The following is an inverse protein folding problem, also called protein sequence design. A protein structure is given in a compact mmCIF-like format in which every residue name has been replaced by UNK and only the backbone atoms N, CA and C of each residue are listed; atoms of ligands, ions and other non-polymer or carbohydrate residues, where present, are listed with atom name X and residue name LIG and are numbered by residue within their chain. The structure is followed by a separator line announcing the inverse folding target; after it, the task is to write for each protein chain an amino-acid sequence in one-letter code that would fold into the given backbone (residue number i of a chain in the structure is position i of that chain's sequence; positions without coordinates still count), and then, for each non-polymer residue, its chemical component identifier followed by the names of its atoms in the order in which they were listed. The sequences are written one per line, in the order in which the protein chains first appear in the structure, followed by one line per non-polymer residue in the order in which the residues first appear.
data_IF_956169524993
#
_entry.id   IF_956169524993
#
_cell.length_a   1.000
_cell.length_b   1.000
_cell.length_c   1.000
_cell.angle_alpha   90.00
_cell.angle_beta   90.00
_cell.angle_gamma   90.00
#
_symmetry.space_group_name_H-M   'P 1'
#
loop_
_entity.id
_entity.type
_entity.pdbx_description
1 polymer ?
#
# COMPACT_ATOMS: atom_id res chain seq x y z
N UNK A 1 -22.01 1.43 8.48
CA UNK A 1 -21.15 1.67 9.25
C UNK A 1 -20.50 0.22 9.67
N UNK A 2 -19.42 -0.64 9.52
CA UNK A 2 -18.43 -1.63 10.02
C UNK A 2 -17.50 -0.97 10.91
N UNK A 3 -17.07 -1.97 11.98
CA UNK A 3 -16.91 -1.65 13.30
C UNK A 3 -15.23 -1.47 12.37
N UNK A 4 -14.83 -0.53 13.39
CA UNK A 4 -13.19 -0.17 12.92
C UNK A 4 -12.72 -1.69 14.07
N UNK A 5 -11.91 -2.46 13.25
CA UNK A 5 -10.79 -3.22 13.42
C UNK A 5 -9.91 -2.35 14.62
N UNK A 6 -9.76 -2.74 15.65
CA UNK A 6 -9.00 -2.75 17.28
C UNK A 6 -7.79 -3.02 16.11
N UNK A 7 -6.75 -1.19 16.05
CA UNK A 7 -5.30 -1.18 15.48
C UNK A 7 -4.50 -1.09 16.92
N UNK A 8 -4.03 -2.32 16.81
CA UNK A 8 -3.09 -3.01 17.68
C UNK A 8 -1.63 -1.42 17.37
N UNK A 9 -1.31 -0.59 18.59
CA UNK A 9 -0.48 0.34 18.04
C UNK A 9 1.25 -0.75 18.76
N UNK A 10 2.36 -0.45 17.46
CA UNK A 10 3.19 -1.06 17.53
C UNK A 10 4.61 -0.31 17.40
N UNK A 11 5.41 -0.56 18.99
CA UNK A 11 6.80 -0.31 18.32
C UNK A 11 7.50 -0.33 17.75
N UNK A 12 8.56 0.54 17.15
CA UNK A 12 9.18 0.23 16.14
C UNK A 12 10.05 -1.43 16.19
N UNK A 13 10.65 -1.58 17.24
CA UNK A 13 11.51 -2.27 17.56
C UNK A 13 10.47 -3.62 17.80
N UNK A 14 9.30 -3.42 18.23
CA UNK A 14 8.60 -4.89 17.76
C UNK A 14 8.39 -5.04 16.12
N UNK A 15 7.93 -3.78 15.27
CA UNK A 15 7.59 -3.57 14.30
C UNK A 15 8.98 -4.59 13.14
N UNK A 16 10.26 -4.09 13.56
CA UNK A 16 11.59 -4.98 13.14
C UNK A 16 11.74 -6.23 13.52
N UNK A 17 10.56 -6.83 14.53
CA UNK A 17 11.35 -8.59 14.78
C UNK A 17 9.93 -8.86 14.05
N UNK A 18 8.48 -8.49 14.02
CA UNK A 18 7.36 -8.46 12.95
C UNK A 18 8.02 -9.01 11.54
N UNK A 19 8.43 -8.56 10.95
CA UNK A 19 9.22 -8.38 9.64
C UNK A 19 10.18 -9.24 9.55
N UNK A 20 10.77 -9.79 10.70
CA UNK A 20 12.18 -10.56 10.55
C UNK A 20 11.31 -11.89 11.35
N UNK A 21 10.64 -11.94 11.77
CA UNK A 21 10.30 -13.72 11.74
C UNK A 21 8.80 -14.06 10.70
N UNK A 22 8.50 -13.42 10.33
CA UNK A 22 7.51 -12.99 9.00
C UNK A 22 8.07 -13.60 7.74
N UNK A 23 9.31 -12.76 7.37
CA UNK A 23 9.70 -12.89 6.09
C UNK A 23 9.18 -12.14 5.27
N UNK A 24 8.30 -10.94 5.90
CA UNK A 24 7.58 -10.33 4.82
C UNK A 24 7.38 -8.78 5.14
N UNK A 25 8.18 -7.73 4.38
CA UNK A 25 8.10 -6.51 4.14
C UNK A 25 6.64 -6.26 4.48
N UNK A 26 5.82 -4.80 5.42
CA UNK A 26 4.95 -3.93 6.05
C UNK A 26 5.57 -2.47 5.66
N UNK A 27 4.56 -1.90 5.50
CA UNK A 27 4.91 -0.14 6.21
C UNK A 27 4.91 -0.12 7.08
N UNK A 28 5.28 0.73 8.21
CA UNK A 28 5.38 1.69 9.59
C UNK A 28 5.00 2.79 9.66
N UNK A 29 3.88 3.22 10.08
CA UNK A 29 3.86 4.37 10.30
C UNK A 29 3.37 4.79 11.45
N UNK A 30 4.15 5.44 12.48
CA UNK A 30 3.66 5.76 13.67
C UNK A 30 3.21 4.84 14.92
N UNK A 31 3.43 3.59 14.75
CA UNK A 31 2.93 2.82 15.62
C UNK A 31 1.94 1.83 15.09
N UNK A 32 1.67 1.59 13.24
CA UNK A 32 0.53 1.38 12.86
C UNK A 32 1.42 0.31 11.41
N UNK A 33 1.27 -0.59 11.71
CA UNK A 33 1.37 -1.40 9.82
C UNK A 33 0.66 -2.15 9.66
N UNK A 34 1.35 -2.03 8.26
CA UNK A 34 0.13 -2.00 6.76
C UNK A 34 1.14 -3.16 6.03
N UNK A 35 0.10 -4.00 5.70
CA UNK A 35 0.52 -4.72 4.71
C UNK A 35 0.84 -4.17 2.90
N UNK A 36 2.05 -4.87 2.92
CA UNK A 36 2.19 -4.26 0.90
C UNK A 36 0.92 -5.05 0.65
N UNK A 37 0.85 -4.37 -0.40
CA UNK A 37 -0.15 -5.10 -1.96
C UNK A 37 0.97 -5.69 -2.32
N UNK A 38 0.39 -6.74 -2.93
CA UNK A 38 1.88 -7.48 -4.22
C UNK A 38 1.62 -6.66 -5.69
N UNK A 39 2.25 -6.53 -5.71
CA UNK A 39 2.63 -5.98 -7.83
C UNK A 39 2.03 -7.43 -8.58
N UNK A 40 1.58 -6.47 -10.16
CA UNK A 40 1.25 -6.55 -10.63
C UNK A 40 2.33 -7.28 -11.92
N UNK A 41 2.31 -7.59 -12.87
CA UNK A 41 3.35 -8.45 -14.01
C UNK A 41 3.55 -7.07 -14.33
N UNK A 42 2.81 -6.20 -14.93
CA UNK A 42 2.90 -4.48 -15.75
C UNK A 42 3.69 -3.45 -14.08
N UNK A 43 3.35 -3.96 -13.10
CA UNK A 43 4.09 -2.78 -11.55
C UNK A 43 5.47 -3.65 -11.53
N UNK A 44 5.77 -4.71 -11.80
CA UNK A 44 7.08 -5.31 -11.66
C UNK A 44 8.34 -4.89 -12.81
N UNK A 45 7.47 -4.86 -13.97
CA UNK A 45 8.17 -4.20 -15.46
C UNK A 45 8.70 -2.89 -15.27
N UNK A 46 7.31 -2.03 -14.88
CA UNK A 46 7.32 -0.60 -14.61
C UNK A 46 8.64 -0.48 -14.06
N UNK A 47 8.74 -0.71 -12.24
CA UNK A 47 9.48 -0.79 -11.39
C UNK A 47 11.16 -1.34 -12.20
N UNK A 48 11.20 -2.70 -12.89
CA UNK A 48 12.49 -3.18 -13.17
C UNK A 48 12.94 -1.90 -14.85
N UNK A 49 12.12 -1.29 -15.18
CA UNK A 49 12.75 -0.26 -16.19
C UNK A 49 13.05 1.31 -15.73
N UNK A 50 12.33 1.01 -15.02
CA UNK A 50 13.05 2.44 -14.12
C UNK A 50 14.06 2.28 -13.37
N UNK A 51 14.11 1.33 -12.47
CA UNK A 51 15.76 0.94 -12.21
C UNK A 51 16.56 0.98 -13.15
N UNK A 52 16.60 0.02 -14.42
CA UNK A 52 17.39 0.49 -15.57
C UNK A 52 17.77 1.51 -15.82
N UNK A 53 17.00 2.98 -16.37
CA UNK A 53 17.05 3.63 -16.41
C UNK A 53 17.93 4.92 -15.35
N UNK A 54 17.69 4.89 -14.16
CA UNK A 54 18.18 5.21 -12.66
C UNK A 54 19.74 4.78 -12.47
N UNK A 55 19.99 3.14 -12.93
CA UNK A 55 21.33 2.74 -13.09
C UNK A 55 21.90 3.43 -14.32
N UNK A 56 21.43 3.50 -15.53
CA UNK A 56 22.52 4.29 -16.46
C UNK A 56 22.70 5.54 -16.06
N UNK A 57 21.56 6.61 -15.51
CA UNK A 57 21.94 7.67 -14.80
C UNK A 57 23.01 7.82 -14.05
N UNK A 58 22.79 6.69 -12.89
CA UNK A 58 24.10 6.63 -11.35
C UNK A 58 25.25 6.58 -12.05
N UNK A 59 25.48 5.73 -13.46
CA UNK A 59 26.75 5.81 -13.30
C UNK A 59 27.60 6.74 -13.55
N UNK A 60 26.96 7.85 -14.45
CA UNK A 60 27.78 9.07 -14.26
C UNK A 60 27.97 9.92 -13.23
N UNK A 61 27.23 9.73 -12.36
CA UNK A 61 26.97 10.72 -10.65
C UNK A 61 27.12 10.17 -9.84
N UNK A 62 28.00 9.08 -9.43
CA UNK A 62 28.41 8.15 -8.34
C UNK A 62 27.10 7.31 -7.13
N UNK A 63 25.86 8.20 -7.69
CA UNK A 63 24.76 7.97 -6.61
C UNK A 63 24.57 6.01 -6.86
N UNK A 64 23.54 5.20 -6.27
CA UNK A 64 23.21 4.19 -5.75
C UNK A 64 22.04 4.19 -6.08
N UNK A 65 21.63 3.30 -7.08
CA UNK A 65 19.87 2.66 -7.04
C UNK A 65 19.90 1.73 -6.25
N UNK A 66 19.06 1.49 -5.47
CA UNK A 66 18.04 0.67 -4.82
C UNK A 66 16.66 0.18 -5.27
N UNK A 67 16.38 -1.15 -5.07
CA UNK A 67 15.08 -1.70 -5.15
C UNK A 67 14.25 -1.94 -3.89
N UNK A 68 13.10 -2.32 -4.16
CA UNK A 68 11.91 -2.05 -3.11
C UNK A 68 12.45 -3.16 -1.90
N UNK A 69 14.08 -3.88 -1.91
CA UNK A 69 14.25 -4.65 -1.13
C UNK A 69 15.12 -3.68 0.68
N UNK A 70 15.59 -2.46 -0.17
CA UNK A 70 16.14 -1.42 0.84
C UNK A 70 14.55 -0.76 1.37
N UNK A 71 14.63 -0.79 2.95
CA UNK A 71 13.78 -0.38 3.46
C UNK A 71 14.13 1.21 4.12
N UNK A 72 13.34 2.74 3.49
CA UNK A 72 13.53 3.58 3.72
C UNK A 72 12.75 4.80 4.61
N UNK A 73 13.34 5.22 5.93
CA UNK A 73 13.08 5.62 7.34
C UNK A 73 12.81 7.04 6.82
N UNK A 74 11.67 7.30 7.07
CA UNK A 74 11.14 9.09 7.45
C UNK A 74 10.87 9.23 8.64
N UNK A 75 12.36 9.38 9.69
CA UNK A 75 12.27 10.00 11.17
C UNK A 75 11.79 10.89 11.37
N UNK A 76 11.39 11.69 10.70
CA UNK A 76 10.15 12.93 11.01
C UNK A 76 8.91 12.65 11.19
N UNK A 77 8.41 11.59 10.59
CA UNK A 77 7.18 11.33 10.67
C UNK A 77 6.89 10.45 11.61
N UNK A 78 7.94 8.97 11.55
CA UNK A 78 8.05 7.49 11.75
C UNK A 78 7.37 6.92 10.56
N UNK A 79 7.39 7.46 9.38
CA UNK A 79 7.31 6.42 8.17
C UNK A 79 8.32 5.22 7.75
N UNK A 80 7.95 4.29 7.77
CA UNK A 80 8.78 2.94 7.10
C UNK A 80 8.41 2.39 6.13
N UNK A 81 8.83 2.40 4.98
CA UNK A 81 8.45 2.00 3.64
C UNK A 81 9.54 1.43 2.76
N UNK A 82 9.17 1.26 1.77
CA UNK A 82 9.36 0.32 0.58
C UNK A 82 9.14 0.79 -0.83
N UNK A 83 9.60 1.71 -1.04
CA UNK A 83 9.55 2.16 -2.50
C UNK A 83 9.39 1.42 -3.64
N UNK A 84 8.70 1.49 -4.32
CA UNK A 84 9.26 0.84 -5.78
C UNK A 84 11.11 0.93 -6.43
N UNK A 85 11.63 1.86 -6.43
CA UNK A 85 13.04 1.97 -6.34
C UNK A 85 13.33 3.11 -5.28
N UNK A 86 14.38 3.84 -5.09
CA UNK A 86 15.24 4.76 -4.48
C UNK A 86 16.64 4.82 -4.86
N UNK A 87 17.46 6.22 -4.85
CA UNK A 87 18.75 6.56 -5.08
C UNK A 87 18.82 7.25 -3.62
N UNK A 88 20.33 7.07 -3.74
CA UNK A 88 21.09 7.75 -2.80
C UNK A 88 21.96 8.09 -3.46
N UNK A 89 22.80 9.37 -3.39
CA UNK A 89 24.22 9.92 -4.09
C UNK A 89 24.86 10.49 -2.74
N UNK A 90 25.96 9.82 -2.69
CA UNK A 90 26.75 9.80 -1.70
C UNK A 90 26.65 8.94 -1.00
N UNK A 91 27.08 8.80 0.59
CA UNK A 91 27.64 7.63 1.63
C UNK A 91 26.11 7.19 2.10
N UNK A 92 25.57 6.16 2.03
CA UNK A 92 24.28 5.76 3.02
C UNK A 92 24.20 5.92 4.36
N UNK A 93 23.31 6.53 4.65
CA UNK A 93 23.43 6.81 5.88
C UNK A 93 21.86 6.26 6.58
N UNK A 94 22.21 5.34 7.13
CA UNK A 94 21.45 4.53 8.18
C UNK A 94 20.91 4.83 9.42
N UNK A 95 19.23 4.23 9.26
CA UNK A 95 18.56 4.85 10.61
C UNK A 95 19.44 4.21 11.65
N UNK A 96 19.77 4.52 12.91
CA UNK A 96 20.13 3.99 14.47
C UNK A 96 19.24 2.69 14.66
N UNK A 97 18.15 2.88 14.55
CA UNK A 97 17.48 1.43 15.31
C UNK A 97 17.23 0.90 14.16
N UNK A 98 17.87 0.87 13.13
CA UNK A 98 17.75 -0.04 11.87
C UNK A 98 19.02 0.02 11.23
N UNK A 99 19.72 -0.99 10.83
CA UNK A 99 20.85 -1.22 10.21
C UNK A 99 20.26 -1.03 8.65
N UNK A 100 19.52 -1.70 8.32
CA UNK A 100 19.01 -2.40 7.01
C UNK A 100 17.81 -1.08 6.49
N UNK A 101 18.10 -0.04 6.94
CA UNK A 101 17.02 1.10 6.95
C UNK A 101 17.74 2.20 6.50
N UNK A 102 17.76 3.23 5.39
CA UNK A 102 17.90 3.82 4.73
C UNK A 102 17.20 5.35 4.96
N UNK A 103 17.89 6.66 5.45
CA UNK A 103 17.34 8.35 6.07
C UNK A 103 17.64 8.90 5.25
N UNK A 104 18.94 8.72 3.90
CA UNK A 104 19.07 9.67 3.25
C UNK A 104 18.89 9.40 1.73
N UNK A 105 17.43 9.20 1.04
CA UNK A 105 17.82 9.47 -0.51
C UNK A 105 16.95 10.42 -0.80
N UNK A 106 18.05 10.38 -1.52
CA UNK A 106 17.92 11.67 -3.43
C UNK A 106 16.53 11.93 -3.82
N UNK A 107 16.34 10.65 -4.50
CA UNK A 107 14.84 10.06 -5.47
C UNK A 107 14.51 9.10 -4.66
N UNK A 108 12.93 8.96 -4.74
CA UNK A 108 12.18 8.35 -3.96
C UNK A 108 10.82 7.89 -6.21
N UNK A 109 10.90 6.59 -6.20
CA UNK A 109 10.00 6.10 -7.54
C UNK A 109 8.98 4.70 -6.33
N UNK A 110 7.42 5.53 -6.77
CA UNK A 110 6.12 4.48 -7.11
C UNK A 110 6.06 4.23 -7.78
N UNK A 111 5.40 2.93 -8.15
CA UNK A 111 4.62 2.74 -9.23
C UNK A 111 3.03 2.66 -9.23
N UNK A 112 2.43 3.44 -9.35
CA UNK A 112 1.38 3.70 -9.04
C UNK A 112 0.11 2.27 -9.50
N UNK A 113 -0.72 2.19 -8.02
CA UNK A 113 -1.83 1.31 -8.16
C UNK A 113 -3.07 1.41 -8.06
N UNK A 114 -4.08 1.56 -8.46
CA UNK A 114 -5.67 1.51 -8.18
C UNK A 114 -5.78 1.31 -6.99
N UNK A 115 -5.48 0.72 -5.97
CA UNK A 115 -5.08 0.54 -4.56
C UNK A 115 -4.53 1.40 -3.76
N UNK A 116 -3.30 1.64 -4.10
CA UNK A 116 -2.52 2.99 -2.96
C UNK A 116 -2.23 4.41 -4.05
N UNK A 117 -2.36 4.73 -4.88
CA UNK A 117 -2.37 5.53 -6.09
C UNK A 117 -2.82 6.93 -4.94
N UNK A 118 -3.86 6.87 -4.31
CA UNK A 118 -4.69 7.91 -3.65
C UNK A 118 -3.31 8.21 -2.53
N UNK A 119 -3.14 7.03 -1.78
CA UNK A 119 -2.16 7.23 -0.40
C UNK A 119 -0.14 7.76 -1.30
N UNK A 120 0.14 7.53 -2.01
CA UNK A 120 1.01 7.59 -2.44
C UNK A 120 0.96 9.02 -3.20
N UNK A 121 0.42 9.28 -3.73
CA UNK A 121 0.16 10.91 -4.44
C UNK A 121 -0.14 12.22 -2.94
N UNK A 122 -0.46 11.38 -1.61
CA UNK A 122 -1.23 12.52 -0.51
C UNK A 122 -0.42 12.10 0.30
N UNK A 123 -1.08 11.37 1.25
CA UNK A 123 -0.02 11.25 2.91
C UNK A 123 1.58 10.99 2.65
N UNK A 124 1.78 9.55 1.79
CA UNK A 124 2.85 8.87 1.56
C UNK A 124 3.87 10.31 1.14
N UNK A 125 3.74 11.14 0.06
CA UNK A 125 4.63 12.05 -0.18
C UNK A 125 4.75 13.43 0.96
N UNK A 126 3.78 13.41 1.52
CA UNK A 126 3.44 14.67 2.38
C UNK A 126 4.64 14.23 3.24
N UNK A 127 4.71 12.95 4.11
CA UNK A 127 6.00 12.05 4.72
C UNK A 127 7.26 11.87 4.06
N UNK A 128 7.18 11.84 2.80
CA UNK A 128 8.69 11.92 1.76
C UNK A 128 9.13 13.33 1.74
N UNK A 129 8.24 14.46 2.06
CA UNK A 129 8.53 15.66 1.77
C UNK A 129 10.07 16.45 2.97
N UNK A 130 9.31 15.93 4.28
CA UNK A 130 10.16 15.66 5.51
C UNK A 130 11.97 15.04 5.15
N UNK A 131 11.84 14.45 4.46
CA UNK A 131 13.48 13.94 4.02
C UNK A 131 14.05 14.59 3.57
N UNK A 132 15.30 15.15 4.34
CA UNK A 132 16.26 16.67 3.82
C UNK A 132 17.18 16.31 2.82
N UNK A 133 17.44 15.32 2.51
CA UNK A 133 18.33 14.72 1.48
C UNK A 133 17.53 14.96 -0.12
N UNK A 134 16.32 14.60 0.04
CA UNK A 134 15.33 14.04 -1.19
C UNK A 134 15.02 15.10 -2.12
N UNK A 135 15.41 15.02 -3.01
CA UNK A 135 15.19 16.11 -4.57
C UNK A 135 13.86 15.89 -5.03
N UNK A 136 13.66 14.73 -5.68
CA UNK A 136 12.62 14.10 -6.36
C UNK A 136 11.80 13.01 -6.07
N UNK A 137 10.39 13.25 -6.02
CA UNK A 137 9.78 11.82 -6.19
C UNK A 137 9.27 11.59 -7.33
N UNK A 138 9.64 10.39 -7.71
CA UNK A 138 8.56 9.84 -9.20
C UNK A 138 7.46 9.21 -9.00
N UNK A 139 6.30 9.66 -9.91
CA UNK A 139 5.26 8.29 -9.98
C UNK A 139 5.34 8.21 -11.00
N UNK A 140 5.24 6.84 -11.11
CA UNK A 140 5.07 6.42 -12.46
C UNK A 140 3.25 5.34 -12.24
N UNK A 141 2.54 6.09 -13.40
CA UNK A 141 1.44 5.06 -14.05
C UNK A 141 1.55 3.91 -14.81
N UNK A 142 0.76 3.28 -14.16
CA UNK A 142 0.49 1.73 -14.58
C UNK A 142 -0.78 1.78 -15.65
N UNK A 143 -1.55 2.82 -15.85
CA UNK A 143 -2.55 2.66 -17.06
C UNK A 143 -2.42 3.65 -17.70
N UNK A 144 -1.50 4.51 -17.78
CA UNK A 144 -1.37 4.97 -19.10
C UNK A 144 0.48 5.59 -19.13
N UNK A 145 0.84 5.99 -20.46
CA UNK A 145 2.23 6.16 -20.06
C UNK A 145 2.46 7.61 -19.99
N UNK A 146 2.71 7.66 -18.50
CA UNK A 146 3.02 9.18 -17.94
C UNK A 146 3.46 9.08 -16.42
N UNK A 147 4.50 9.97 -16.77
CA UNK A 147 5.06 9.83 -15.42
C UNK A 147 5.15 11.08 -15.20
N UNK A 148 4.98 11.60 -13.33
CA UNK A 148 5.10 12.64 -12.44
C UNK A 148 6.14 12.73 -11.71
N UNK A 149 6.54 13.93 -12.02
CA UNK A 149 7.64 14.19 -11.13
C UNK A 149 7.70 15.16 -10.25
N UNK A 150 7.79 15.82 -9.04
CA UNK A 150 8.10 16.43 -7.62
C UNK A 150 9.46 16.57 -7.52
N UNK A 151 9.72 17.31 -8.10
CA UNK A 151 11.52 18.18 -7.75
C UNK A 151 11.35 19.46 -6.54
N UNK A 152 12.15 19.66 -6.02
CA UNK A 152 12.33 20.39 -4.63
C UNK A 152 13.49 21.66 -5.38
N UNK A 153 12.40 22.62 -5.49
CA UNK A 153 13.87 23.75 -5.69
C UNK A 153 14.82 23.91 -4.99
N UNK A 154 15.55 25.08 -4.97
CA UNK A 154 16.58 25.74 -3.92
C UNK A 154 16.00 26.32 -2.95
N UNK A 155 14.73 26.94 -3.09
CA UNK A 155 13.60 27.74 -2.13
C UNK A 155 12.94 26.84 -1.26
N UNK A 156 13.12 25.02 -1.69
CA UNK A 156 12.72 23.77 -0.66
C UNK A 156 11.07 23.73 -1.15
N UNK A 157 10.77 24.29 -1.99
CA UNK A 157 9.53 24.06 -3.03
C UNK A 157 9.44 23.03 -3.67
N UNK A 158 7.97 22.00 -4.04
CA UNK A 158 7.78 21.35 -4.12
C UNK A 158 7.00 21.18 -5.74
N UNK A 159 7.99 20.95 -6.87
CA UNK A 159 7.59 21.73 -8.54
C UNK A 159 6.91 20.38 -8.73
N UNK A 160 5.85 20.05 -9.68
CA UNK A 160 4.99 19.18 -10.21
C UNK A 160 5.76 19.40 -11.73
N UNK A 161 5.82 18.70 -12.27
CA UNK A 161 5.83 18.18 -13.60
C UNK A 161 5.21 16.50 -14.46
N UNK A 162 4.84 16.72 -15.67
CA UNK A 162 4.62 15.46 -15.82
C UNK A 162 4.92 15.49 -17.26
N UNK A 163 5.49 13.81 -17.78
CA UNK A 163 5.89 13.94 -18.88
C UNK A 163 4.94 12.19 -19.38
N UNK A 164 4.30 12.41 -20.82
CA UNK A 164 3.86 11.43 -21.48
C UNK A 164 4.68 10.79 -22.48
N UNK A 165 3.98 9.70 -23.19
CA UNK A 165 4.47 9.10 -24.44
C UNK A 165 4.99 10.25 -25.28
N UNK A 166 6.42 9.84 -25.79
CA UNK A 166 7.46 10.30 -26.77
C UNK A 166 7.93 11.73 -25.78
N UNK A 167 7.70 12.05 -24.74
CA UNK A 167 8.26 13.40 -23.73
C UNK A 167 9.35 12.27 -23.13
N UNK A 168 10.13 13.19 -22.23
CA UNK A 168 11.29 13.20 -21.29
C UNK A 168 10.81 13.81 -19.73
N UNK A 169 11.16 13.34 -19.06
CA UNK A 169 11.57 14.02 -17.68
C UNK A 169 12.60 14.26 -17.01
N UNK A 170 12.96 15.05 -16.36
CA UNK A 170 14.47 15.19 -15.57
C UNK A 170 14.54 14.98 -14.19
N UNK A 171 15.65 14.72 -13.85
CA UNK A 171 15.97 14.61 -12.01
C UNK A 171 16.78 15.53 -12.01
N UNK A 172 16.40 16.00 -10.92
CA UNK A 172 17.64 17.15 -10.39
C UNK A 172 18.41 16.41 -9.51
N UNK A 173 17.99 15.74 -8.78
CA UNK A 173 18.79 14.57 -8.13
C UNK A 173 20.44 14.19 -8.69
N UNK A 174 20.44 13.95 -10.08
CA UNK A 174 21.33 13.00 -11.39
C UNK A 174 21.65 14.10 -12.19
N UNK A 175 21.17 15.38 -12.32
CA UNK A 175 21.36 15.70 -14.05
C UNK A 175 20.97 15.23 -14.81
N UNK A 176 20.06 14.42 -15.00
CA UNK A 176 19.57 12.93 -15.78
C UNK A 176 18.40 13.58 -16.61
N UNK A 177 18.09 12.93 -17.73
CA UNK A 177 16.88 13.13 -18.65
C UNK A 177 16.72 11.72 -18.81
N UNK A 178 15.01 11.28 -18.79
CA UNK A 178 14.75 9.45 -18.78
C UNK A 178 13.36 9.75 -19.52
N UNK A 179 13.73 9.10 -21.16
CA UNK A 179 12.54 9.13 -22.06
C UNK A 179 11.84 7.67 -21.08
N UNK A 180 10.32 8.45 -21.51
CA UNK A 180 8.91 7.75 -21.08
C UNK A 180 9.06 6.95 -22.10
N UNK A 181 9.51 6.59 -23.25
CA UNK A 181 8.64 5.26 -23.73
C UNK A 181 9.70 4.42 -23.35
N UNK A 182 10.67 4.58 -22.93
CA UNK A 182 11.83 3.56 -22.29
C UNK A 182 11.50 2.64 -21.02
N UNK A 183 11.02 3.95 -20.41
CA UNK A 183 10.03 2.96 -19.01
C UNK A 183 9.28 2.20 -19.72
N UNK A 184 8.52 2.45 -20.67
CA UNK A 184 6.82 1.78 -20.63
C UNK A 184 7.40 0.90 -22.17
N UNK A 185 8.72 0.63 -22.57
CA UNK A 185 8.92 -0.16 -23.49
C UNK A 185 8.61 -1.59 -23.19
N UNK A 186 7.28 -2.51 -24.31
CA UNK A 186 7.08 -3.85 -23.81
C UNK A 186 6.65 -3.69 -23.06
N UNK A 187 6.09 -3.04 -21.82
CA UNK A 187 4.72 -2.88 -20.69
C UNK A 187 3.40 -3.27 -20.94
N UNK A 188 2.62 -4.07 -20.88
CA UNK A 188 1.35 -3.92 -21.38
C UNK A 188 0.42 -3.52 -19.87
N UNK A 189 0.21 -2.05 -20.67
CA UNK A 189 -0.78 -1.39 -19.50
C UNK A 189 -2.08 -2.01 -19.34
N UNK A 190 -2.73 -1.74 -17.92
CA UNK A 190 -3.57 -2.42 -17.34
C UNK A 190 -4.65 -1.33 -17.40
N UNK A 191 -5.60 -1.86 -18.27
CA UNK A 191 -6.94 -0.25 -17.97
C UNK A 191 -7.11 0.00 -16.96
N UNK A 192 -7.75 1.22 -16.43
CA UNK A 192 -8.13 1.93 -15.20
C UNK A 192 -9.23 0.98 -14.58
N UNK A 193 -9.23 0.26 -13.19
CA UNK A 193 -10.63 -0.18 -12.65
C UNK A 193 -11.66 1.11 -13.02
N UNK A 194 -12.63 0.70 -13.75
CA UNK A 194 -14.19 1.64 -14.02
C UNK A 194 -14.05 2.48 -12.50
N UNK A 195 -14.01 3.76 -12.52
CA UNK A 195 -14.56 4.48 -10.93
C UNK A 195 -15.86 4.27 -10.93
N UNK A 196 -16.42 2.74 -10.29
CA UNK A 196 -17.52 3.22 -9.40
C UNK A 196 -18.34 4.31 -9.56
N UNK A 197 -19.07 4.83 -10.29
CA UNK A 197 -20.12 5.41 -10.09
C UNK A 197 -20.85 5.57 -9.02
N UNK A 198 -20.49 6.75 -7.97
CA UNK A 198 -21.61 6.06 -7.12
C UNK A 198 -22.87 6.56 -7.66
N UNK A 199 -23.48 5.85 -6.75
CA UNK A 199 -24.74 5.62 -7.47
C UNK A 199 -25.58 6.68 -7.44
N UNK A 200 -26.14 7.44 -7.74
CA UNK A 200 -27.01 9.16 -7.95
C UNK A 200 -28.42 8.41 -7.06
N UNK A 201 -28.63 8.00 -5.78
CA UNK A 201 -29.54 7.34 -4.64
C UNK A 201 -30.74 9.00 -5.46
N UNK A 202 -31.36 8.95 -6.63
CA UNK A 202 -32.26 10.31 -6.58
C UNK A 202 -33.03 9.74 -5.34
N UNK A 203 -33.31 10.96 -4.78
CA UNK A 203 -34.50 11.20 -3.66
C UNK A 203 -35.45 10.72 -4.12
N UNK A 204 -36.77 9.32 -3.19
CA UNK A 204 -37.86 9.25 -3.54
C UNK A 204 -38.76 10.41 -3.93
N UNK A 205 -39.25 9.77 -5.03
CA UNK A 205 -40.36 10.89 -5.09
C UNK A 205 -41.49 11.48 -3.81
N UNK A 206 -41.39 12.66 -3.38
CA UNK A 206 -42.27 13.42 -2.69
C UNK A 206 -43.44 12.38 -2.36
N UNK A 207 -43.62 12.09 -1.76
CA UNK A 207 -44.99 10.95 -0.83
C UNK A 207 -45.69 12.42 -0.64
N UNK A 208 -46.92 12.14 -1.48
CA UNK A 208 -48.32 12.79 -1.13
C UNK A 208 -48.82 12.09 -0.45
N UNK A 209 -48.74 11.81 0.80
CA UNK A 209 -49.57 10.87 1.83
C UNK A 209 -49.74 11.62 2.79
N UNK A 210 -51.50 11.62 3.10
CA UNK A 210 -51.92 12.50 4.52
C UNK A 210 -51.87 12.38 5.41
N UNK A 211 -51.63 13.04 6.16
CA UNK A 211 -51.46 12.81 7.60
C UNK A 211 -52.08 11.83 8.39
N UNK A 212 -51.03 10.80 9.10
CA UNK A 212 -51.37 9.72 10.11
C UNK A 212 -52.37 10.53 11.27
N UNK A 213 -53.43 9.54 11.49
CA UNK A 213 -54.39 9.89 12.46
C UNK A 213 -53.39 9.02 14.22
N UNK A 214 -53.44 9.85 14.94
CA UNK A 214 -53.33 9.32 16.29
C UNK A 214 -54.14 8.64 17.06
N UNK A 215 -53.89 7.11 16.49
CA UNK A 215 -54.10 6.05 17.90
C UNK A 215 -53.47 4.85 17.74
N UNK A 216 -52.39 3.93 18.12
CA UNK A 216 -52.30 3.23 18.83
C UNK A 216 -50.62 2.63 18.95
N UNK A 217 -50.63 2.34 20.38
CA UNK A 217 -49.72 2.10 21.08
C UNK A 217 -49.28 1.01 20.75
N UNK A 218 -48.16 0.40 20.14
CA UNK A 218 -47.52 -1.02 20.04
C UNK A 218 -46.59 -1.20 21.54
N UNK A 219 -46.16 -2.58 21.75
CA UNK A 219 -45.75 -2.72 23.18
C UNK A 219 -44.21 -2.83 23.30
N UNK A 220 -43.65 -2.61 24.08
CA UNK A 220 -42.01 -2.92 24.28
C UNK A 220 -41.54 -4.47 23.88
N UNK A 221 -40.63 -4.80 22.78
CA UNK A 221 -40.22 -5.79 22.40
C UNK A 221 -38.13 -5.71 23.09
N UNK A 222 -38.36 -6.85 23.89
CA UNK A 222 -37.27 -7.24 24.91
C UNK A 222 -36.04 -8.08 23.79
N UNK A 223 -34.94 -6.81 24.00
CA UNK A 223 -33.47 -7.38 23.14
C UNK A 223 -33.23 -8.52 23.73
N UNK A 224 -32.96 -9.93 23.00
CA UNK A 224 -31.98 -10.77 23.57
C UNK A 224 -30.49 -10.34 22.40
N UNK A 225 -29.40 -10.89 23.75
CA UNK A 225 -28.41 -10.70 22.79
C UNK A 225 -27.83 -12.26 22.47
N UNK A 226 -26.93 -12.90 21.63
CA UNK A 226 -26.70 -14.14 21.13
C UNK A 226 -25.48 -14.32 21.99
N UNK A 227 -25.09 -15.22 22.61
CA UNK A 227 -23.26 -15.81 22.89
C UNK A 227 -22.97 -16.21 21.91
N UNK A 228 -21.65 -15.61 21.78
CA UNK A 228 -20.72 -16.51 20.77
C UNK A 228 -19.58 -17.51 21.82
N UNK A 229 -19.57 -18.51 21.28
CA UNK A 229 -18.47 -19.44 21.71
C UNK A 229 -17.14 -19.02 21.65
N UNK A 230 -16.02 -19.48 22.55
CA UNK A 230 -14.55 -19.04 22.13
C UNK A 230 -13.91 -19.81 21.55
N UNK A 231 -12.85 -19.79 20.55
CA UNK A 231 -12.24 -20.69 19.83
C UNK A 231 -11.13 -21.33 20.52
N UNK A 232 -11.25 -22.32 20.10
CA UNK A 232 -9.90 -23.67 20.59
C UNK A 232 -9.19 -23.69 19.69
N UNK A 233 -7.68 -23.62 20.00
CA UNK A 233 -6.60 -24.07 19.53
C UNK A 233 -5.43 -23.45 19.61
N UNK A 234 -4.36 -23.80 20.26
CA UNK A 234 -3.20 -22.84 21.12
C UNK A 234 -2.29 -23.85 19.86
N UNK A 235 -1.38 -22.73 19.77
CA UNK A 235 -0.05 -23.27 19.13
C UNK A 235 0.82 -23.38 20.55
N UNK A 236 1.37 -24.95 20.92
CA UNK A 236 2.32 -25.47 21.73
C UNK A 236 2.91 -26.53 20.65
N UNK A 237 4.10 -26.18 20.23
CA UNK A 237 5.09 -27.48 20.08
C UNK A 237 6.03 -26.41 18.83
N UNK A 238 6.96 -26.14 18.87
CA UNK A 238 7.87 -26.11 17.82
C UNK A 238 9.28 -25.93 18.59
N UNK A 239 10.38 -26.60 19.20
CA UNK A 239 11.76 -26.46 19.76
C UNK A 239 12.27 -25.23 19.60
N UNK A 240 13.06 -24.76 20.10
CA UNK A 240 14.12 -23.23 19.97
C UNK A 240 13.92 -21.80 20.01
N UNK A 241 12.98 -21.09 19.53
CA UNK A 241 13.14 -20.53 19.43
C UNK A 241 12.34 -19.43 21.04
N UNK A 242 13.16 -17.97 20.95
CA UNK A 242 12.98 -17.32 22.54
C UNK A 242 11.40 -17.18 22.27
N UNK A 243 10.71 -16.36 23.84
CA UNK A 243 9.19 -16.67 23.80
C UNK A 243 9.43 -15.18 23.55
N UNK A 244 8.57 -15.10 22.29
CA UNK A 244 7.72 -13.80 21.79
C UNK A 244 6.80 -13.70 22.51
N UNK A 245 6.49 -12.60 23.27
CA UNK A 245 5.53 -11.93 23.93
C UNK A 245 4.24 -12.59 22.95
N UNK A 246 2.86 -13.10 23.78
CA UNK A 246 1.66 -13.79 23.28
C UNK A 246 1.24 -12.35 21.97
N UNK A 247 1.63 -11.40 22.59
CA UNK A 247 0.75 -10.46 21.69
C UNK A 247 1.08 -9.77 20.96
N UNK A 248 2.56 -10.17 20.16
CA UNK A 248 3.55 -10.43 18.93
C UNK A 248 3.27 -11.44 18.27
N UNK A 249 2.54 -13.01 19.12
CA UNK A 249 2.62 -13.70 18.17
C UNK A 249 1.74 -13.63 17.75
N UNK A 250 0.09 -13.23 18.41
CA UNK A 250 -1.15 -12.90 18.13
C UNK A 250 -1.28 -11.85 16.93
N UNK A 251 -0.65 -11.05 16.69
CA UNK A 251 -0.43 -9.95 15.93
C UNK A 251 0.34 -10.37 14.63
N UNK A 252 0.90 -11.34 14.49
CA UNK A 252 1.93 -12.25 13.42
C UNK A 252 0.68 -13.17 13.06
N UNK A 253 0.03 -13.47 13.56
CA UNK A 253 -0.89 -14.55 13.26
C UNK A 253 -1.65 -13.70 12.50
N UNK A 254 -2.10 -12.92 12.96
CA UNK A 254 -3.38 -12.14 12.32
C UNK A 254 -2.58 -11.22 11.20
N UNK A 255 -1.36 -10.76 10.82
CA UNK A 255 -0.99 -10.53 9.80
C UNK A 255 -0.87 -11.36 8.90
N UNK A 256 -0.41 -12.76 8.85
CA UNK A 256 0.39 -13.44 8.12
C UNK A 256 -1.21 -13.92 7.46
N UNK A 257 -2.60 -13.83 8.38
CA UNK A 257 -3.66 -14.25 7.62
C UNK A 257 -4.82 -13.84 6.63
N UNK A 258 -3.75 -12.21 6.84
CA UNK A 258 -4.25 -11.26 5.35
C UNK A 258 -4.72 -11.39 4.26
N UNK A 259 -5.66 -12.29 4.13
CA UNK A 259 -6.11 -12.40 2.59
C UNK A 259 -6.11 -10.87 1.99
N UNK A 260 -5.23 -10.44 0.52
CA UNK A 260 -4.90 -9.43 -0.21
C UNK A 260 -6.23 -8.82 -0.47
N UNK A 261 -7.65 -9.04 -0.12
CA UNK A 261 -9.11 -8.52 -0.65
C UNK A 261 -9.59 -7.59 0.43
N UNK A 262 -9.93 -6.03 0.22
CA UNK A 262 -10.46 -5.61 1.02
C UNK A 262 -12.37 -6.25 0.79
N UNK A 263 -13.09 -7.18 1.13
CA UNK A 263 -13.88 -7.43 0.45
C UNK A 263 -15.13 -8.49 2.00
N UNK A 264 -15.69 -7.87 2.73
CA UNK A 264 -16.68 -8.15 3.29
C UNK A 264 -17.32 -10.08 2.74
N UNK A 265 -17.15 -10.98 3.55
CA UNK A 265 -18.15 -12.22 3.18
C UNK A 265 -19.30 -11.93 3.44
N UNK A 266 -20.45 -11.57 2.66
CA UNK A 266 -21.68 -11.74 3.04
C UNK A 266 -21.99 -13.42 2.50
N UNK A 267 -22.36 -14.17 3.75
CA UNK A 267 -22.65 -15.69 3.77
C UNK A 267 -23.73 -15.92 3.19
N UNK A 268 -23.37 -17.05 2.52
CA UNK A 268 -24.71 -18.13 2.20
C UNK A 268 -25.71 -17.94 0.93
N UNK A 269 -25.07 -18.28 0.16
CA UNK A 269 -26.41 -18.87 -0.80
C UNK A 269 -25.70 -20.64 -1.11
N UNK A 270 -26.38 -21.62 -0.79
CA UNK A 270 -26.31 -23.20 -0.83
C UNK A 270 -27.37 -23.73 -2.44
N UNK A 271 -26.18 -23.80 -3.52
CA UNK A 271 -26.84 -24.36 -4.60
C UNK A 271 -26.50 -25.94 -4.36
N UNK A 272 -27.52 -26.69 -4.63
CA UNK A 272 -27.35 -28.17 -4.21
C UNK A 272 -26.50 -28.95 -5.66
N UNK A 273 -25.72 -29.81 -5.53
CA UNK A 273 -24.98 -30.09 -6.31
C UNK A 273 -25.47 -31.12 -7.36
N UNK A 274 -24.88 -30.94 -8.75
CA UNK A 274 -25.93 -31.68 -9.97
C UNK A 274 -25.43 -33.39 -9.77
N UNK A 275 -26.16 -34.23 -9.88
CA UNK A 275 -26.96 -35.81 -10.36
C UNK A 275 -25.87 -35.75 -11.38
N UNK A 276 -25.48 -37.09 -10.54
CA UNK A 276 -24.10 -38.09 -11.63
C UNK A 276 -25.47 -38.74 -12.65
N UNK A 277 -25.26 -38.43 -14.10
CA UNK A 277 -25.72 -39.46 -14.73
C UNK A 277 -24.59 -40.57 -15.13
N UNK A 278 -25.65 -41.68 -14.51
CA UNK A 278 -24.49 -43.22 -14.92
C UNK A 278 -25.10 -43.09 -16.53
N UNK A 279 -23.72 -43.30 -17.04
CA UNK A 279 -22.89 -43.84 -18.46
C UNK A 279 -23.51 -45.84 -17.92
N UNK A 280 -24.04 -46.08 -18.62
CA UNK A 280 -24.56 -47.82 -18.70
C UNK A 280 -24.53 -48.33 -20.30
N UNK A 281 -23.82 -48.39 -21.29
CA UNK A 281 -23.45 -48.97 -22.35
C UNK A 281 -24.53 -48.70 -23.17
#
# INVERSE_FOLDING_TARGET
MGDAAEQTWVDYQTYLTIERETDRKHEWLDGRIYAMAGGTIAHGQLSAQMIGELLRLAAACGCRVHTTDVKIRVRATGLATYPDASVICGPTERDPDDRNAAVNPAVLVEVLSDGTEAYDRGDKFAHYRQIPSLRDVVLVSQHEARVEVYSRDERGRWVLSTANAGERFSLTAMDGAIEVDRVYADVELAPRAAARRPRLIRPPPRSTAPHPNRSRRAPLATIVRPRVPPPRGGCDDAPGKRRVPLDVCALVVRLCRGDGDGRLLRGGDRSPPPRRRRRSR
#
